data_IF_624886432253
#
_entry.id   IF_624886432253
#
_cell.length_a   1.000
_cell.length_b   1.000
_cell.length_c   1.000
_cell.angle_alpha   90.00
_cell.angle_beta   90.00
_cell.angle_gamma   90.00
#
_symmetry.space_group_name_H-M   'P 1'
#
loop_
_entity.id
_entity.type
_entity.pdbx_description
1 polymer ?
#
# COMPACT_ATOMS: atom_id res chain seq x y z
N UNK A 1 7.32 -10.83 -26.45
CA UNK A 1 7.92 -9.58 -26.65
C UNK A 1 8.81 -8.90 -25.89
N UNK A 2 9.48 -8.24 -26.89
CA UNK A 2 10.63 -7.42 -26.36
C UNK A 2 10.09 -6.19 -24.88
N UNK A 3 10.71 -6.58 -23.89
CA UNK A 3 10.91 -5.83 -22.44
C UNK A 3 10.66 -4.02 -22.93
N UNK A 4 11.50 -3.83 -23.77
CA UNK A 4 11.41 -1.97 -24.07
C UNK A 4 10.15 -1.79 -24.16
N UNK A 5 9.26 -2.69 -25.24
CA UNK A 5 8.26 -2.50 -25.87
C UNK A 5 7.08 -2.37 -25.00
N UNK A 6 7.29 -3.75 -24.01
CA UNK A 6 6.12 -3.83 -23.06
C UNK A 6 6.07 -2.88 -21.95
N UNK A 7 6.99 -2.36 -21.58
CA UNK A 7 7.13 -0.94 -20.37
C UNK A 7 6.64 -0.01 -20.96
N UNK A 8 6.79 0.53 -22.34
CA UNK A 8 6.70 1.28 -23.03
C UNK A 8 4.70 1.15 -23.40
N UNK A 9 4.03 -0.06 -23.37
CA UNK A 9 2.41 -0.23 -23.62
C UNK A 9 1.93 0.24 -22.07
N UNK A 10 2.59 0.01 -20.77
CA UNK A 10 2.51 -0.26 -19.51
C UNK A 10 1.67 1.59 -19.37
N UNK A 11 3.18 1.53 -19.38
CA UNK A 11 2.99 3.64 -19.51
C UNK A 11 1.78 3.95 -20.02
N UNK A 12 1.75 3.88 -21.18
CA UNK A 12 0.47 4.59 -21.97
C UNK A 12 -0.66 4.15 -21.30
N UNK A 13 -0.75 2.66 -20.92
CA UNK A 13 -2.11 2.62 -20.67
C UNK A 13 -2.28 3.74 -19.20
N UNK A 14 -1.59 3.48 -18.10
CA UNK A 14 -1.34 4.09 -16.91
C UNK A 14 -1.61 5.86 -17.40
N UNK A 15 -1.39 6.38 -18.29
CA UNK A 15 -1.18 7.71 -18.85
C UNK A 15 -2.39 7.91 -18.99
N UNK A 16 -3.54 7.29 -20.15
CA UNK A 16 -4.58 7.28 -20.40
C UNK A 16 -6.10 7.15 -19.81
N UNK A 17 -5.48 5.91 -18.63
CA UNK A 17 -5.87 5.95 -17.44
C UNK A 17 -6.51 6.89 -16.35
N UNK A 18 -4.78 7.74 -16.32
CA UNK A 18 -4.45 8.90 -15.57
C UNK A 18 -5.65 9.92 -15.85
N UNK A 19 -5.15 10.50 -17.04
CA UNK A 19 -5.93 11.38 -17.58
C UNK A 19 -8.02 10.93 -17.30
N UNK A 20 -7.60 10.25 -17.89
CA UNK A 20 -9.33 9.34 -17.07
C UNK A 20 -10.16 9.56 -16.08
N UNK A 21 -9.07 9.53 -15.33
CA UNK A 21 -9.88 9.13 -13.48
C UNK A 21 -9.88 10.49 -13.07
N UNK A 22 -8.80 11.34 -13.60
CA UNK A 22 -8.71 12.43 -13.12
C UNK A 22 -9.71 13.50 -13.54
N UNK A 23 -10.05 13.40 -14.90
CA UNK A 23 -10.81 13.60 -15.72
C UNK A 23 -12.49 13.71 -14.73
N UNK A 24 -12.92 12.26 -14.77
CA UNK A 24 -13.67 11.91 -14.14
C UNK A 24 -13.93 12.57 -12.49
N UNK A 25 -12.79 12.38 -11.66
CA UNK A 25 -12.91 13.03 -10.85
C UNK A 25 -13.25 14.42 -10.33
N UNK A 26 -12.53 15.53 -11.35
CA UNK A 26 -12.53 16.94 -11.54
C UNK A 26 -14.44 16.79 -11.97
N UNK A 27 -14.99 15.95 -12.84
CA UNK A 27 -16.51 16.17 -13.19
C UNK A 27 -17.06 16.37 -11.90
N UNK A 28 -16.91 14.89 -11.02
CA UNK A 28 -17.56 14.75 -9.93
C UNK A 28 -17.51 15.95 -8.92
N UNK A 29 -16.29 16.24 -8.70
CA UNK A 29 -16.18 17.45 -7.39
C UNK A 29 -16.70 18.26 -8.13
N UNK A 30 -16.79 19.21 -9.47
CA UNK A 30 -17.99 20.21 -9.67
C UNK A 30 -18.78 19.95 -9.56
N UNK A 31 -19.75 19.12 -9.93
CA UNK A 31 -20.71 19.00 -9.98
C UNK A 31 -21.61 18.58 -8.51
N UNK A 32 -20.61 17.67 -7.46
CA UNK A 32 -21.23 17.53 -6.37
C UNK A 32 -21.24 19.10 -5.74
N UNK A 33 -19.98 20.25 -5.76
CA UNK A 33 -20.13 21.16 -5.61
C UNK A 33 -21.53 22.18 -5.91
N UNK A 34 -21.92 22.08 -7.13
CA UNK A 34 -23.05 22.72 -7.73
C UNK A 34 -24.30 22.14 -7.43
N UNK A 35 -24.39 20.95 -7.39
CA UNK A 35 -25.82 20.38 -6.91
C UNK A 35 -25.95 20.14 -4.93
N UNK A 36 -24.75 20.53 -4.39
CA UNK A 36 -24.50 21.09 -2.95
C UNK A 36 -24.91 19.25 -2.96
N UNK A 37 -24.28 18.50 -3.28
CA UNK A 37 -23.98 16.93 -2.75
C UNK A 37 -22.90 16.37 -1.47
N UNK A 38 -23.16 15.92 -0.69
CA UNK A 38 -22.23 15.21 0.02
C UNK A 38 -21.46 14.30 -0.40
N UNK A 39 -22.34 13.65 -0.39
CA UNK A 39 -22.02 12.00 -1.01
C UNK A 39 -21.32 11.86 -2.36
N UNK A 40 -20.79 12.73 -3.44
CA UNK A 40 -20.71 13.44 -4.58
C UNK A 40 -19.53 13.98 -4.25
N UNK A 41 -19.26 15.06 -3.72
CA UNK A 41 -17.74 15.24 -3.19
C UNK A 41 -17.53 14.86 -2.73
N UNK A 42 -17.67 13.73 -1.76
CA UNK A 42 -16.83 12.54 -1.13
C UNK A 42 -16.34 11.56 -1.98
N UNK A 43 -17.21 11.37 -2.74
CA UNK A 43 -16.51 9.99 -4.04
C UNK A 43 -15.53 11.09 -4.87
N UNK A 44 -16.13 12.11 -5.48
CA UNK A 44 -14.85 13.38 -6.20
C UNK A 44 -13.79 13.37 -5.38
N UNK A 45 -13.83 13.48 -4.12
CA UNK A 45 -12.49 13.83 -3.41
C UNK A 45 -11.71 12.42 -3.13
N UNK A 46 -12.31 11.19 -3.17
CA UNK A 46 -11.57 10.12 -2.80
C UNK A 46 -10.87 9.64 -4.17
N UNK A 47 -11.59 9.62 -5.47
CA UNK A 47 -10.96 9.84 -6.57
C UNK A 47 -9.76 10.58 -6.88
N UNK A 48 -9.80 11.74 -7.03
CA UNK A 48 -9.22 12.72 -6.94
C UNK A 48 -7.89 12.54 -5.92
N UNK A 49 -8.27 12.01 -4.81
CA UNK A 49 -6.91 11.73 -3.89
C UNK A 49 -6.12 10.88 -4.41
N UNK A 50 -6.92 9.31 -4.97
CA UNK A 50 -6.61 8.05 -5.26
C UNK A 50 -5.71 8.60 -6.58
N UNK A 51 -6.02 9.64 -7.55
CA UNK A 51 -5.06 9.87 -8.34
C UNK A 51 -4.26 10.61 -8.60
N UNK A 52 -4.27 11.79 -7.29
CA UNK A 52 -3.22 12.17 -6.67
C UNK A 52 -1.83 11.13 -6.51
N UNK A 53 -2.61 10.22 -5.50
CA UNK A 53 -1.77 9.55 -4.57
C UNK A 53 -0.72 8.77 -5.77
N UNK A 54 -1.22 8.47 -6.86
CA UNK A 54 -0.40 7.57 -7.98
C UNK A 54 0.79 8.32 -8.40
N UNK A 55 0.32 9.41 -8.32
CA UNK A 55 1.71 10.63 -8.75
C UNK A 55 2.84 10.91 -7.85
N UNK A 56 2.31 10.83 -6.63
CA UNK A 56 3.19 10.83 -5.26
C UNK A 56 3.33 9.43 -5.18
N UNK A 57 3.36 8.35 -5.64
CA UNK A 57 3.93 7.13 -5.52
C UNK A 57 5.19 7.10 -6.87
N UNK A 58 4.70 7.75 -7.81
CA UNK A 58 5.84 7.58 -8.87
C UNK A 58 7.04 8.12 -7.73
N UNK A 59 6.85 9.49 -8.15
CA UNK A 59 7.88 10.21 -7.51
C UNK A 59 8.39 9.39 -6.40
N UNK A 60 7.86 8.70 -5.53
CA UNK A 60 8.31 7.75 -4.45
C UNK A 60 9.00 7.07 -4.39
N UNK A 61 8.37 5.68 -5.84
CA UNK A 61 9.58 4.84 -6.25
C UNK A 61 10.51 5.46 -7.13
N UNK A 62 10.32 6.39 -7.71
CA UNK A 62 11.56 7.07 -8.88
C UNK A 62 12.75 7.70 -7.74
N UNK A 63 12.73 7.75 -6.33
CA UNK A 63 13.35 8.19 -4.75
C UNK A 63 13.97 6.78 -4.68
N UNK A 64 13.11 5.98 -4.63
CA UNK A 64 13.34 4.44 -4.03
C UNK A 64 14.13 4.31 -4.82
N UNK A 65 14.08 4.06 -6.27
CA UNK A 65 15.07 3.38 -7.05
C UNK A 65 16.42 3.83 -7.47
N UNK A 66 16.53 5.01 -6.60
CA UNK A 66 18.20 5.45 -6.61
C UNK A 66 19.04 4.68 -6.01
N UNK A 67 20.35 4.37 -6.41
CA UNK A 67 21.47 3.10 -6.07
C UNK A 67 22.35 4.06 -4.82
N UNK A 68 22.42 2.83 -4.06
CA UNK A 68 23.55 3.02 -2.76
C UNK A 68 24.32 4.44 -2.86
N UNK A 69 23.87 5.30 -2.11
CA UNK A 69 25.41 6.37 -1.59
C UNK A 69 26.06 6.94 -0.51
N UNK A 70 27.37 7.48 -0.43
CA UNK A 70 27.61 7.27 1.02
C UNK A 70 26.60 8.02 1.61
N UNK A 71 25.74 9.00 2.03
CA UNK A 71 24.18 9.43 2.52
C UNK A 71 23.43 7.99 3.23
N UNK A 72 23.23 7.74 1.98
CA UNK A 72 22.50 6.10 2.51
C UNK A 72 22.70 5.15 2.00
N UNK A 73 23.65 4.41 2.94
CA UNK A 73 24.58 3.03 2.48
C UNK A 73 23.23 1.81 3.02
N UNK A 74 22.13 1.75 2.63
CA UNK A 74 21.50 0.98 3.39
C UNK A 74 20.33 1.52 1.78
N UNK A 75 20.87 1.95 1.39
CA UNK A 75 19.68 2.91 -0.12
C UNK A 75 18.81 3.25 0.32
N UNK A 76 17.62 3.48 -0.59
CA UNK A 76 16.40 4.35 -0.60
C UNK A 76 15.36 3.92 -0.81
N UNK A 77 14.68 2.81 -0.15
CA UNK A 77 13.88 1.88 -0.56
C UNK A 77 12.83 2.70 0.62
N UNK A 78 13.22 3.17 1.91
CA UNK A 78 12.19 3.41 2.70
C UNK A 78 11.60 4.45 2.32
N UNK A 79 12.13 5.59 1.37
CA UNK A 79 11.36 6.83 0.49
C UNK A 79 10.46 6.31 0.13
N UNK A 80 9.95 5.15 -0.53
CA UNK A 80 8.62 4.85 -0.58
C UNK A 80 7.60 4.46 0.33
N UNK A 81 8.34 3.97 1.39
CA UNK A 81 6.99 3.72 2.95
C UNK A 81 6.79 5.37 3.20
N UNK A 82 7.80 6.25 3.16
CA UNK A 82 7.24 7.16 3.71
C UNK A 82 6.52 8.30 2.54
N UNK A 83 6.51 7.86 1.46
CA UNK A 83 5.97 8.27 0.63
C UNK A 83 4.48 7.80 0.82
N UNK A 84 4.09 6.13 1.03
CA UNK A 84 3.07 5.94 1.47
C UNK A 84 2.38 6.21 3.08
N UNK A 85 3.07 6.73 3.58
CA UNK A 85 2.75 8.01 4.51
C UNK A 85 2.70 8.87 4.75
N UNK A 86 2.94 9.86 3.77
CA UNK A 86 2.26 11.02 2.95
C UNK A 86 1.21 11.02 2.16
N UNK A 87 0.82 9.91 1.70
CA UNK A 87 -0.10 9.29 0.84
C UNK A 87 -1.35 9.03 1.51
N UNK A 88 -1.48 8.13 3.00
CA UNK A 88 -2.08 8.33 4.19
C UNK A 88 -2.23 9.35 4.74
N UNK A 89 -1.32 10.23 5.12
CA UNK A 89 -1.90 11.66 5.76
C UNK A 89 -2.36 12.53 4.78
N UNK A 90 -2.68 12.73 3.25
CA UNK A 90 -3.65 13.05 1.94
C UNK A 90 -4.61 12.73 2.39
N UNK A 91 -5.01 11.29 2.66
CA UNK A 91 -6.36 10.68 2.96
C UNK A 91 -7.04 11.13 4.10
N UNK A 92 -6.30 11.32 5.07
CA UNK A 92 -6.66 11.52 6.66
C UNK A 92 -7.29 13.11 6.16
N UNK A 93 -6.36 13.98 5.46
CA UNK A 93 -6.92 15.29 5.61
C UNK A 93 -8.46 14.96 4.72
N UNK A 94 -8.45 14.38 3.61
CA UNK A 94 -9.78 14.02 2.98
C UNK A 94 -10.44 13.99 3.59
N UNK A 95 -10.85 12.66 4.29
CA UNK A 95 -12.00 11.74 5.53
C UNK A 95 -11.58 13.09 6.30
N UNK A 96 -11.19 13.65 7.09
CA UNK A 96 -11.63 14.51 7.96
C UNK A 96 -12.45 15.69 7.18
N UNK A 97 -12.37 16.17 6.01
CA UNK A 97 -13.31 17.00 5.29
C UNK A 97 -14.64 16.54 5.44
N UNK A 98 -14.86 15.25 4.63
CA UNK A 98 -15.68 14.63 4.54
C UNK A 98 -16.59 14.54 5.88
N UNK A 99 -16.00 13.85 6.74
CA UNK A 99 -16.77 13.73 8.03
C UNK A 99 -17.25 14.46 8.73
N UNK A 100 -16.66 16.12 8.59
CA UNK A 100 -16.87 17.71 8.80
C UNK A 100 -18.33 17.60 8.32
N UNK A 101 -18.16 17.37 6.79
CA UNK A 101 -19.38 17.52 6.09
C UNK A 101 -20.66 17.43 5.94
N UNK A 102 -20.29 15.94 6.52
CA UNK A 102 -21.55 14.97 6.53
C UNK A 102 -22.14 14.94 7.89
N UNK A 103 -21.14 15.41 8.89
CA UNK A 103 -22.02 15.92 10.58
C UNK A 103 -22.26 16.99 10.30
N UNK A 104 -22.16 18.27 9.18
CA UNK A 104 -22.60 19.22 9.45
C UNK A 104 -24.02 19.26 8.38
N UNK A 105 -24.21 18.41 7.63
CA UNK A 105 -25.58 18.19 7.16
C UNK A 105 -26.29 17.57 7.72
N UNK A 106 -26.13 16.57 8.49
CA UNK A 106 -26.99 15.89 9.66
C UNK A 106 -27.79 16.82 10.36
N UNK A 107 -27.38 17.78 11.26
CA UNK A 107 -27.10 18.89 12.07
C UNK A 107 -28.61 19.80 10.70
N UNK A 108 -27.50 20.44 10.30
CA UNK A 108 -28.31 21.21 9.28
C UNK A 108 -28.49 21.01 7.39
N UNK A 109 -29.67 20.18 7.50
CA UNK A 109 -29.97 19.73 6.38
C UNK A 109 -30.13 20.70 5.30
N UNK A 110 -29.61 20.17 4.15
CA UNK A 110 -29.22 20.48 3.41
C UNK A 110 -29.69 19.85 1.90
N UNK A 111 -31.46 20.44 1.36
CA UNK A 111 -31.42 19.34 0.11
C UNK A 111 -30.49 19.61 -0.82
N UNK A 112 -30.04 18.10 -1.41
CA UNK A 112 -29.37 18.20 -2.53
C UNK A 112 -30.20 18.39 -4.26
N UNK A 113 -29.75 19.00 -4.55
CA UNK A 113 -30.63 19.09 -6.15
C UNK A 113 -29.73 17.82 -7.15
N UNK A 114 -30.80 16.95 -6.55
CA UNK A 114 -30.75 15.63 -7.60
C UNK A 114 -31.61 16.07 -8.97
N UNK A 115 -31.50 16.89 -10.15
CA UNK A 115 -31.31 16.97 -11.24
C UNK A 115 -30.69 15.95 -12.09
N UNK A 116 -31.14 16.23 -13.35
CA UNK A 116 -30.98 14.72 -14.46
C UNK A 116 -29.32 15.09 -14.75
N UNK A 117 -28.85 16.18 -15.06
CA UNK A 117 -27.49 16.57 -15.08
C UNK A 117 -26.47 15.78 -14.17
N UNK A 118 -27.18 15.80 -12.68
CA UNK A 118 -26.01 14.97 -11.72
C UNK A 118 -26.15 13.33 -11.69
N UNK A 119 -27.50 12.85 -12.36
CA UNK A 119 -27.30 11.13 -12.69
C UNK A 119 -26.42 11.25 -14.28
N UNK A 120 -26.40 12.18 -15.07
CA UNK A 120 -25.97 11.66 -16.24
C UNK A 120 -24.68 12.05 -16.12
N UNK A 121 -24.33 12.69 -15.38
CA UNK A 121 -22.60 13.12 -14.97
C UNK A 121 -22.00 11.27 -14.21
N UNK A 122 -22.99 11.05 -13.15
CA UNK A 122 -22.70 9.84 -12.24
C UNK A 122 -22.55 8.67 -13.26
N UNK A 123 -23.66 8.71 -14.16
CA UNK A 123 -23.78 7.50 -15.15
C UNK A 123 -22.36 7.40 -15.71
N UNK A 124 -21.93 8.66 -16.40
CA UNK A 124 -21.30 8.32 -17.50
C UNK A 124 -19.86 8.35 -16.70
N UNK A 125 -19.35 9.05 -15.57
CA UNK A 125 -18.51 8.66 -14.86
C UNK A 125 -18.09 7.01 -14.32
N UNK A 126 -19.44 6.64 -14.36
CA UNK A 126 -19.82 5.46 -13.84
C UNK A 126 -19.23 4.34 -15.03
N UNK A 127 -19.82 4.53 -16.09
CA UNK A 127 -19.21 4.03 -17.48
C UNK A 127 -17.75 4.08 -17.92
N UNK A 128 -16.95 5.07 -17.64
CA UNK A 128 -15.75 5.42 -18.13
C UNK A 128 -15.39 4.54 -17.05
N UNK A 129 -15.36 4.82 -15.68
CA UNK A 129 -14.35 4.04 -14.64
C UNK A 129 -14.62 2.19 -15.35
N UNK A 130 -16.33 1.26 -15.52
CA UNK A 130 -15.88 0.83 -15.26
C UNK A 130 -14.92 0.02 -17.28
N UNK A 131 -15.28 0.90 -18.17
CA UNK A 131 -14.29 0.56 -19.59
C UNK A 131 -13.11 0.90 -18.89
N UNK A 132 -12.45 1.69 -18.26
CA UNK A 132 -10.61 1.76 -17.44
C UNK A 132 -10.85 0.56 -16.78
N UNK A 133 -11.49 0.29 -15.91
CA UNK A 133 -11.16 -1.17 -15.59
C UNK A 133 -10.98 -2.28 -16.44
N UNK A 134 -11.97 -2.70 -17.39
CA UNK A 134 -12.35 -3.42 -18.11
C UNK A 134 -10.96 -3.80 -18.89
N UNK A 135 -10.36 -2.48 -19.35
CA UNK A 135 -9.05 -2.36 -20.58
C UNK A 135 -7.64 -2.13 -19.48
N UNK A 136 -7.89 -1.85 -17.97
CA UNK A 136 -6.31 -2.10 -16.90
C UNK A 136 -6.34 -3.77 -17.12
N UNK A 137 -7.52 -4.18 -16.78
CA UNK A 137 -7.70 -5.89 -16.35
C UNK A 137 -6.87 -6.22 -17.77
N UNK A 138 -7.41 -5.97 -18.91
CA UNK A 138 -7.61 -6.92 -20.05
C UNK A 138 -5.59 -6.22 -20.37
N UNK A 139 -5.25 -5.40 -20.41
CA UNK A 139 -3.71 -5.75 -20.27
C UNK A 139 -2.90 -6.03 -19.53
N UNK A 140 -3.58 -5.90 -18.14
CA UNK A 140 -2.68 -6.02 -17.05
C UNK A 140 -2.36 -7.78 -17.49
N UNK A 141 -3.63 -8.64 -18.04
CA UNK A 141 -3.58 -10.07 -18.03
C UNK A 141 -2.56 -10.27 -19.38
N UNK A 142 -2.26 -9.43 -20.61
CA UNK A 142 -1.97 -9.34 -21.67
C UNK A 142 -0.28 -9.01 -21.44
N UNK A 143 -0.20 -8.32 -20.72
CA UNK A 143 1.20 -7.51 -20.60
C UNK A 143 2.27 -8.18 -19.60
N UNK A 144 1.44 -9.11 -18.64
CA UNK A 144 1.86 -9.79 -17.50
C UNK A 144 2.23 -8.84 -16.05
N UNK A 145 1.32 -7.51 -16.22
CA UNK A 145 1.53 -6.18 -15.14
C UNK A 145 0.84 -6.12 -13.84
N UNK A 146 1.50 -7.13 -13.00
CA UNK A 146 0.39 -6.60 -11.40
C UNK A 146 0.23 -5.20 -11.14
N UNK A 147 0.98 -4.32 -11.76
CA UNK A 147 0.40 -2.84 -11.43
C UNK A 147 -0.40 -2.89 -11.97
N UNK A 148 -1.18 -2.96 -13.41
CA UNK A 148 -2.14 -2.75 -13.90
C UNK A 148 -3.01 -4.02 -13.86
N UNK A 149 -3.06 -5.10 -13.00
CA UNK A 149 -3.95 -5.71 -12.14
C UNK A 149 -4.51 -4.95 -11.09
N UNK A 150 -3.69 -4.44 -10.28
CA UNK A 150 -3.55 -3.43 -8.88
C UNK A 150 -4.66 -2.46 -9.28
N UNK A 151 -4.04 -1.76 -10.16
CA UNK A 151 -5.30 -0.42 -10.82
C UNK A 151 -6.25 -0.54 -11.09
N UNK A 152 -6.82 -2.12 -11.78
CA UNK A 152 -7.92 -2.19 -11.80
C UNK A 152 -8.99 -2.63 -10.57
N UNK A 153 -8.29 -3.39 -9.49
CA UNK A 153 -8.87 -3.82 -8.36
C UNK A 153 -9.22 -2.09 -7.41
N UNK A 154 -8.37 -1.30 -7.75
CA UNK A 154 -8.55 0.15 -7.18
C UNK A 154 -9.99 0.70 -7.90
N UNK A 155 -9.49 1.13 -9.36
CA UNK A 155 -10.70 1.30 -9.91
C UNK A 155 -12.35 0.82 -9.75
N UNK A 156 -11.89 -0.93 -9.57
CA UNK A 156 -13.34 -1.31 -9.23
C UNK A 156 -13.95 -0.84 -7.99
N UNK A 157 -13.20 -0.82 -6.97
CA UNK A 157 -13.47 0.01 -5.64
C UNK A 157 -14.29 1.51 -5.60
N UNK A 158 -13.64 2.19 -6.72
CA UNK A 158 -14.58 3.77 -7.05
C UNK A 158 -15.76 3.47 -7.86
N UNK A 159 -15.72 2.37 -8.71
CA UNK A 159 -17.01 1.53 -9.08
C UNK A 159 -17.73 1.69 -8.33
N UNK A 160 -17.89 1.09 -7.38
CA UNK A 160 -18.65 0.57 -6.04
C UNK A 160 -19.05 1.91 -5.22
N UNK A 161 -17.92 2.73 -4.98
CA UNK A 161 -18.20 4.04 -4.98
C UNK A 161 -19.10 4.75 -5.35
N UNK A 162 -19.00 4.95 -6.48
CA UNK A 162 -20.05 6.04 -7.48
C UNK A 162 -20.95 4.92 -7.60
N UNK A 163 -21.39 4.00 -7.74
CA UNK A 163 -22.29 3.53 -7.71
C UNK A 163 -23.51 4.04 -6.06
N UNK A 164 -23.29 3.66 -5.23
CA UNK A 164 -23.53 4.17 -4.05
C UNK A 164 -24.24 5.59 -4.15
N UNK A 165 -23.39 6.06 -4.78
CA UNK A 165 -23.63 7.78 -4.97
C UNK A 165 -24.87 7.71 -5.77
N UNK A 166 -24.92 7.27 -6.74
CA UNK A 166 -26.30 6.79 -7.52
C UNK A 166 -27.35 6.65 -7.10
N UNK A 167 -27.68 5.81 -6.29
CA UNK A 167 -28.34 5.45 -5.27
C UNK A 167 -28.98 6.24 -4.31
N UNK A 168 -28.24 7.26 -4.19
CA UNK A 168 -27.97 7.98 -3.19
C UNK A 168 -28.85 9.05 -3.44
N UNK A 169 -28.66 9.44 -4.83
CA UNK A 169 -28.74 10.28 -5.67
C UNK A 169 -30.85 10.17 -6.10
N UNK A 170 -30.94 8.34 -6.14
CA UNK A 170 -32.02 8.30 -6.57
C UNK A 170 -33.19 8.34 -5.03
N UNK A 171 -32.57 8.00 -4.04
CA UNK A 171 -33.50 8.18 -2.76
C UNK A 171 -33.63 9.45 -2.37
N UNK A 172 -32.83 10.41 -2.63
CA UNK A 172 -33.24 12.14 -2.85
C UNK A 172 -34.35 12.24 -3.29
N UNK A 173 -34.41 11.98 -4.75
CA UNK A 173 -35.71 12.15 -5.88
C UNK A 173 -37.28 11.56 -4.94
N UNK A 174 -36.95 10.49 -4.77
CA UNK A 174 -38.05 9.59 -3.76
C UNK A 174 -38.05 10.41 -2.59
N UNK A 175 -37.94 11.51 -1.92
CA UNK A 175 -37.83 12.33 -0.83
C UNK A 175 -36.96 11.71 0.10
N UNK A 176 -35.90 11.17 0.06
CA UNK A 176 -35.26 11.00 1.08
C UNK A 176 -34.05 11.66 1.31
N UNK A 177 -34.00 12.84 1.48
CA UNK A 177 -32.65 13.93 1.49
C UNK A 177 -31.45 13.51 2.42
N UNK A 178 -31.60 13.05 3.73
CA UNK A 178 -30.82 12.45 4.74
C UNK A 178 -29.82 11.44 4.13
N UNK A 179 -30.14 10.72 3.12
CA UNK A 179 -29.58 9.78 2.97
C UNK A 179 -28.58 10.49 2.19
N UNK A 180 -28.32 11.12 1.61
CA UNK A 180 -26.98 12.42 1.01
C UNK A 180 -25.90 11.91 2.40
N UNK A 181 -26.29 12.70 3.37
CA UNK A 181 -25.03 12.95 4.34
C UNK A 181 -24.67 11.28 4.98
N UNK A 182 -25.63 10.76 5.17
CA UNK A 182 -25.61 9.04 5.54
C UNK A 182 -24.36 8.41 4.71
N UNK A 183 -24.60 8.54 3.75
CA UNK A 183 -23.52 7.76 2.51
C UNK A 183 -22.16 8.46 2.35
N UNK A 184 -22.32 9.81 2.53
CA UNK A 184 -20.80 10.34 2.68
C UNK A 184 -20.42 10.24 3.56
N UNK A 185 -21.01 9.80 4.91
CA UNK A 185 -19.97 9.38 5.88
C UNK A 185 -19.33 7.66 6.13
N UNK A 186 -20.38 7.25 5.38
CA UNK A 186 -20.01 5.62 5.17
C UNK A 186 -18.60 5.66 4.17
N UNK A 187 -18.46 6.39 3.01
CA UNK A 187 -17.81 6.65 2.10
C UNK A 187 -16.20 7.01 2.76
N UNK A 188 -16.88 7.97 3.86
CA UNK A 188 -15.43 8.68 4.44
C UNK A 188 -15.06 7.43 5.49
N UNK A 189 -15.58 6.55 6.10
CA UNK A 189 -15.28 5.73 6.77
C UNK A 189 -14.35 4.77 6.35
N UNK A 190 -14.84 4.40 4.80
CA UNK A 190 -13.44 3.30 4.15
C UNK A 190 -12.71 3.88 3.77
N UNK A 191 -12.64 5.60 3.38
CA UNK A 191 -11.46 6.72 3.22
C UNK A 191 -10.28 6.17 4.56
N UNK A 192 -10.84 6.61 5.31
CA UNK A 192 -10.22 6.69 6.78
C UNK A 192 -10.13 5.05 7.21
N UNK A 193 -10.64 4.13 6.85
CA UNK A 193 -9.97 2.73 7.15
C UNK A 193 -8.49 2.59 6.48
N UNK A 194 -9.18 2.84 4.89
CA UNK A 194 -7.65 2.69 4.03
C UNK A 194 -6.43 3.64 4.59
N UNK A 195 -6.60 4.76 4.71
CA UNK A 195 -5.82 5.44 5.56
C UNK A 195 -5.09 5.25 6.28
N UNK A 196 -5.63 5.09 7.60
CA UNK A 196 -5.10 3.75 8.56
C UNK A 196 -4.58 2.59 8.66
N UNK A 197 -4.87 1.53 7.75
CA UNK A 197 -4.16 0.49 7.13
C UNK A 197 -3.03 0.82 6.79
N UNK A 198 -2.86 1.33 5.47
CA UNK A 198 -1.46 2.37 4.44
C UNK A 198 -0.78 2.97 5.55
N UNK A 199 -1.03 3.65 6.74
CA UNK A 199 -0.38 4.57 7.83
C UNK A 199 0.47 2.96 9.03
N UNK A 200 -0.71 2.25 9.03
CA UNK A 200 0.14 1.28 10.15
C UNK A 200 1.32 0.59 9.50
N UNK A 201 1.09 -0.04 8.69
CA UNK A 201 1.95 -0.83 6.99
C UNK A 201 3.18 -0.09 7.32
N UNK A 202 2.84 1.68 6.80
CA UNK A 202 4.39 1.94 7.08
C UNK A 202 5.14 2.70 8.33
N UNK A 203 3.98 2.73 8.93
CA UNK A 203 4.75 2.78 10.84
C UNK A 203 5.70 1.44 11.27
N UNK A 204 4.90 0.37 11.08
CA UNK A 204 5.83 -1.18 11.03
C UNK A 204 6.73 -0.60 10.47
N UNK A 205 7.00 -0.40 8.92
CA UNK A 205 8.68 -0.33 8.08
C UNK A 205 9.50 0.31 8.63
N UNK A 206 9.11 1.59 9.03
CA UNK A 206 9.44 2.93 9.66
C UNK A 206 10.18 2.96 10.53
N UNK A 207 9.56 2.05 11.94
CA UNK A 207 9.74 1.77 12.98
C UNK A 207 10.60 0.24 12.97
N UNK A 208 10.99 0.03 12.42
CA UNK A 208 11.87 -1.75 11.68
C UNK A 208 11.06 -2.58 12.93
N UNK A 209 10.06 -2.84 12.36
CA UNK A 209 8.88 -4.17 13.26
C UNK A 209 9.34 -5.13 12.09
N UNK A 210 9.47 -6.25 12.97
CA UNK A 210 9.47 -7.84 12.58
C UNK A 210 8.74 -7.73 11.39
N UNK A 211 10.03 -7.90 10.07
CA UNK A 211 9.29 -7.97 8.21
C UNK A 211 9.12 -9.89 8.43
N UNK A 212 9.77 -10.37 9.05
CA UNK A 212 9.53 -12.03 9.05
C UNK A 212 9.59 -12.43 10.31
N UNK A 213 8.29 -13.12 10.47
CA UNK A 213 8.46 -13.85 12.06
C UNK A 213 9.59 -14.70 12.23
N UNK A 214 10.03 -14.07 13.47
CA UNK A 214 11.43 -14.49 13.71
C UNK A 214 11.59 -16.11 13.98
N UNK A 215 10.52 -16.82 14.58
CA UNK A 215 9.99 -18.57 14.64
C UNK A 215 10.45 -19.01 13.02
N UNK A 216 10.41 -18.07 11.99
CA UNK A 216 10.26 -19.06 11.02
C UNK A 216 12.00 -18.60 10.75
N UNK A 217 12.62 -17.99 10.56
CA UNK A 217 13.76 -17.61 10.19
C UNK A 217 15.13 -18.48 11.42
N UNK A 218 14.60 -18.60 12.31
CA UNK A 218 14.91 -19.51 13.09
C UNK A 218 15.19 -20.95 12.99
N UNK A 219 13.68 -21.55 12.59
CA UNK A 219 13.47 -22.97 11.69
C UNK A 219 14.42 -23.41 10.88
N UNK A 220 14.48 -22.04 9.79
CA UNK A 220 15.34 -22.53 8.21
C UNK A 220 16.75 -22.22 9.29
N UNK A 221 17.48 -21.72 9.49
CA UNK A 221 18.78 -21.20 10.31
C UNK A 221 18.76 -23.06 11.02
N UNK A 222 17.89 -23.22 11.53
CA UNK A 222 18.59 -24.45 12.65
C UNK A 222 18.18 -25.99 12.09
N UNK A 223 17.50 -25.98 11.11
CA UNK A 223 17.65 -27.06 9.94
C UNK A 223 18.88 -26.74 9.03
N UNK A 224 19.99 -25.87 9.42
CA UNK A 224 21.20 -25.92 8.60
C UNK A 224 22.27 -26.80 9.82
N UNK A 225 22.90 -28.13 9.41
CA UNK A 225 24.43 -28.82 9.89
C UNK A 225 25.31 -27.90 10.18
N UNK A 226 26.10 -27.91 11.52
CA UNK A 226 26.55 -27.40 11.82
C UNK A 226 25.96 -25.91 13.30
N UNK A 227 25.03 -25.30 13.06
CA UNK A 227 24.30 -24.52 14.00
C UNK A 227 24.07 -25.21 14.63
N UNK A 228 24.52 -24.93 16.12
CA UNK A 228 23.53 -25.25 17.55
C UNK A 228 22.27 -24.60 18.19
N UNK A 229 22.47 -23.32 17.76
CA UNK A 229 21.24 -22.72 18.83
C UNK A 229 21.55 -21.20 17.49
N UNK A 230 20.09 -20.60 17.63
CA UNK A 230 19.96 -19.36 16.66
C UNK A 230 19.35 -18.89 17.42
N UNK A 231 19.86 -17.02 18.20
CA UNK A 231 19.35 -16.27 18.62
C UNK A 231 19.30 -14.19 18.22
N UNK A 232 18.84 -14.06 19.11
CA UNK A 232 18.85 -12.48 19.08
C UNK A 232 18.53 -12.12 17.23
N UNK A 233 17.57 -12.97 16.65
CA UNK A 233 17.03 -12.75 15.41
C UNK A 233 16.15 -11.40 15.02
N UNK A 234 16.63 -10.04 14.18
CA UNK A 234 16.02 -9.15 14.12
C UNK A 234 16.05 -9.17 12.45
N UNK A 235 14.66 -8.82 11.92
CA UNK A 235 14.35 -8.63 10.63
C UNK A 235 13.49 -7.17 10.80
N UNK A 236 13.96 -6.74 9.69
CA UNK A 236 13.32 -4.86 9.11
C UNK A 236 13.59 -4.48 7.77
N UNK A 237 12.99 -4.02 7.22
CA UNK A 237 12.92 -3.01 6.19
C UNK A 237 11.18 -3.93 5.11
N UNK A 238 10.79 -2.90 4.16
CA UNK A 238 10.01 -3.09 3.47
C UNK A 238 10.03 -4.70 2.45
N UNK A 239 9.19 -5.21 2.42
CA UNK A 239 9.16 -6.56 1.97
C UNK A 239 9.67 -7.15 0.30
N UNK A 240 10.31 -6.02 -0.03
CA UNK A 240 11.12 -5.92 -1.36
C UNK A 240 12.12 -5.66 -0.71
N UNK A 241 12.97 -5.79 0.28
CA UNK A 241 14.14 -5.33 0.93
C UNK A 241 14.20 -5.05 2.41
N UNK A 242 14.38 -6.50 2.57
CA UNK A 242 14.33 -7.14 4.04
C UNK A 242 15.77 -7.53 4.65
N UNK A 243 16.52 -6.74 5.68
CA UNK A 243 18.07 -6.73 6.10
C UNK A 243 16.95 -7.91 7.63
N UNK A 244 17.68 -8.82 7.66
CA UNK A 244 18.06 -10.01 8.71
C UNK A 244 19.18 -9.73 9.66
N UNK A 245 19.32 -9.98 10.71
CA UNK A 245 20.90 -9.71 11.74
C UNK A 245 20.05 -10.67 12.80
N UNK A 246 21.37 -11.83 12.68
CA UNK A 246 20.90 -12.91 13.95
C UNK A 246 22.06 -13.42 14.23
N UNK A 247 22.01 -14.27 15.61
CA UNK A 247 23.66 -14.96 16.67
C UNK A 247 23.34 -16.48 16.18
N UNK A 248 23.96 -16.60 15.95
CA UNK A 248 24.30 -18.33 16.02
C UNK A 248 25.35 -19.02 16.28
N UNK A 249 25.39 -19.86 17.77
CA UNK A 249 26.10 -20.95 18.24
C UNK A 249 26.47 -21.90 17.40
N UNK A 250 27.79 -22.22 17.61
CA UNK A 250 29.22 -23.07 16.81
C UNK A 250 29.71 -23.69 17.83
N UNK A 251 30.29 -25.08 17.19
CA UNK A 251 31.30 -25.88 17.96
C UNK A 251 32.66 -24.72 18.22
N UNK A 252 33.25 -24.86 19.54
CA UNK A 252 34.35 -23.96 20.09
C UNK A 252 35.37 -24.53 19.09
N UNK A 253 35.60 -25.46 18.49
CA UNK A 253 36.55 -26.19 17.57
C UNK A 253 36.97 -25.55 16.25
N UNK A 254 35.60 -24.70 15.62
CA UNK A 254 35.43 -24.72 14.60
C UNK A 254 36.10 -23.30 14.52
N UNK A 255 36.80 -23.62 12.93
CA UNK A 255 37.87 -22.36 12.48
C UNK A 255 37.45 -21.63 11.63
N UNK A 256 38.08 -20.40 12.04
CA UNK A 256 36.92 -18.79 11.17
C UNK A 256 36.75 -19.17 9.97
N UNK A 257 37.21 -20.14 8.69
CA UNK A 257 37.23 -20.56 7.56
C UNK A 257 35.73 -20.91 7.13
N UNK A 258 35.85 -21.94 8.31
CA UNK A 258 34.61 -23.03 7.95
C UNK A 258 32.88 -21.83 8.64
N UNK A 259 33.54 -21.07 9.73
CA UNK A 259 32.49 -20.42 10.18
C UNK A 259 31.80 -19.61 8.87
N UNK A 260 33.44 -18.82 8.40
CA UNK A 260 32.75 -17.69 7.32
C UNK A 260 32.00 -19.06 5.98
N UNK A 261 31.75 -20.10 5.87
CA UNK A 261 31.64 -20.62 4.67
C UNK A 261 29.95 -21.48 5.60
N UNK A 262 30.27 -21.31 6.57
CA UNK A 262 28.23 -21.34 7.13
C UNK A 262 27.72 -20.51 7.21
N UNK A 263 28.48 -19.22 7.49
CA UNK A 263 27.54 -17.48 7.10
C UNK A 263 27.45 -17.95 6.34
N UNK A 264 27.93 -18.17 5.20
CA UNK A 264 27.27 -17.78 3.64
C UNK A 264 26.68 -18.72 3.20
N UNK A 265 26.54 -20.05 3.92
CA UNK A 265 25.27 -21.26 3.74
C UNK A 265 24.07 -20.43 4.31
N UNK A 266 23.98 -20.21 5.38
CA UNK A 266 23.17 -19.60 6.19
C UNK A 266 22.48 -18.58 5.27
N UNK A 267 23.29 -17.11 5.28
CA UNK A 267 22.43 -16.36 3.88
C UNK A 267 22.08 -17.04 3.03
N UNK A 268 22.38 -17.45 1.79
CA UNK A 268 22.23 -17.84 0.67
C UNK A 268 20.83 -19.15 1.04
N UNK A 269 20.48 -19.73 2.28
CA UNK A 269 19.45 -20.25 2.53
C UNK A 269 18.52 -19.47 2.91
N UNK A 270 19.09 -18.61 3.84
CA UNK A 270 17.50 -17.47 4.48
C UNK A 270 16.97 -16.79 2.78
N UNK A 271 17.88 -16.11 2.04
CA UNK A 271 17.73 -15.21 0.58
C UNK A 271 16.62 -16.49 -0.17
N UNK A 272 17.31 -17.37 -0.47
CA UNK A 272 16.41 -18.51 -0.86
C UNK A 272 14.77 -19.04 -0.50
N UNK A 273 14.96 -19.22 0.60
CA UNK A 273 13.25 -19.17 1.46
C UNK A 273 12.88 -18.12 1.50
N UNK A 274 13.01 -16.76 1.32
CA UNK A 274 12.52 -16.07 1.72
C UNK A 274 13.16 -14.77 0.14
N UNK A 275 12.34 -14.40 -0.34
CA UNK A 275 12.86 -13.88 -1.89
C UNK A 275 12.64 -12.22 -1.40
N UNK A 276 12.51 -11.72 -0.18
CA UNK A 276 12.51 -10.58 -0.28
C UNK A 276 13.68 -10.15 0.66
N UNK A 277 14.50 -11.16 0.86
CA UNK A 277 15.74 -10.40 1.67
C UNK A 277 16.71 -10.17 1.07
N UNK A 278 17.45 -9.04 1.17
CA UNK A 278 18.09 -8.68 0.31
C UNK A 278 19.53 -8.63 0.70
N UNK A 279 19.23 -8.32 2.30
CA UNK A 279 20.99 -8.35 3.10
C UNK A 279 20.36 -9.21 4.74
N UNK A 280 21.71 -10.14 4.68
CA UNK A 280 21.73 -10.83 5.70
C UNK A 280 23.02 -10.66 6.98
N UNK A 281 22.87 -10.43 7.51
CA UNK A 281 24.41 -10.59 8.79
C UNK A 281 24.54 -11.45 9.58
N UNK A 282 25.39 -12.31 9.91
CA UNK A 282 25.38 -13.19 11.19
C UNK A 282 26.57 -13.63 11.79
N UNK A 283 26.15 -12.79 12.98
CA UNK A 283 27.00 -12.76 14.37
C UNK A 283 27.21 -14.59 14.66
N UNK A 284 28.30 -15.27 14.56
CA UNK A 284 29.06 -16.55 14.79
C UNK A 284 29.44 -16.46 16.26
N UNK A 285 28.94 -17.27 17.34
CA UNK A 285 29.48 -16.95 18.33
C UNK A 285 30.06 -18.68 18.79
N UNK A 286 31.08 -19.02 19.99
CA UNK A 286 31.55 -20.54 19.74
C UNK A 286 30.25 -21.08 21.34
N UNK A 287 29.61 -21.87 21.22
CA UNK A 287 29.10 -22.42 22.48
C UNK A 287 30.06 -22.10 23.57
N UNK A 288 29.08 -21.76 24.67
CA UNK A 288 30.21 -21.67 25.89
C UNK A 288 29.58 -23.11 26.67
N UNK A 289 30.55 -23.86 27.28
CA UNK A 289 30.35 -24.69 28.16
C UNK A 289 29.83 -24.17 29.72
N UNK A 290 28.13 -24.81 30.09
CA UNK A 290 27.55 -24.41 30.88
C UNK A 290 28.24 -24.34 32.41
N UNK A 291 28.74 -22.84 32.44
CA UNK A 291 28.65 -22.66 33.86
C UNK A 291 27.22 -22.25 34.19
N UNK A 292 26.55 -23.00 34.65
CA UNK A 292 25.33 -22.91 35.16
C UNK A 292 24.31 -22.02 35.35
N UNK A 293 23.60 -21.79 34.65
CA UNK A 293 22.29 -20.94 34.91
C UNK A 293 22.20 -18.93 34.58
N UNK A 294 22.49 -18.59 33.77
CA UNK A 294 21.86 -16.50 33.52
C UNK A 294 20.78 -16.79 32.38
N UNK A 295 19.84 -16.71 32.70
CA UNK A 295 18.60 -15.88 32.38
C UNK A 295 18.13 -15.66 30.86
N UNK A 296 17.50 -16.84 30.45
CA UNK A 296 16.49 -16.37 29.65
C UNK A 296 15.86 -14.73 30.01
N UNK A 297 16.08 -13.67 28.96
CA UNK A 297 15.29 -12.65 28.92
C UNK A 297 14.48 -12.07 27.76
N UNK A 298 13.36 -12.45 27.95
CA UNK A 298 12.47 -11.63 26.84
C UNK A 298 13.10 -10.86 25.76
#
# INVERSE_FOLDING_TARGET
MDPINRYQQIRRVLIYTFILNWGVATAKLIYGWLIRSASMKADGFHSFSDGSSNLIGLLGIWVASRPIDPNHPYGHKKFETLTSAAISALLFLVCFNVIREGISRLIHPVIPEANLNAFLVMIVTLAINTGVMVYENKKGKELKSDILISDSLHTRADILTSSSVIITLFAIKLGYPMVDPIASLVIAFFIGYAAVQILRESARVLSDGAAIPIREIERVVLAIKGVKECHQIRSRGPADDIHIDLHILVAREMDVHRAHHLSYAIENKIKRDFPGVTDVVVHIEPVEEEEGKHKRRN
#
